data_IF_835636466576
#
_entry.id   IF_835636466576
#
_cell.length_a   1.000
_cell.length_b   1.000
_cell.length_c   1.000
_cell.angle_alpha   90.00
_cell.angle_beta   90.00
_cell.angle_gamma   90.00
#
_symmetry.space_group_name_H-M   'P 1'
#
loop_
_entity.id
_entity.type
_entity.pdbx_description
1 polymer ?
#
# COMPACT_ATOMS: atom_id res chain seq x y z
N UNK A 1 12.06 -3.77 -0.51
CA UNK A 1 12.33 -3.24 0.44
C UNK A 1 13.25 -1.73 0.31
N UNK A 2 13.97 -1.87 -0.66
CA UNK A 2 14.78 -0.39 -1.13
C UNK A 2 13.76 0.70 -1.35
N UNK A 3 12.38 0.95 -1.51
CA UNK A 3 11.76 1.84 -1.72
C UNK A 3 11.32 2.89 -0.49
N UNK A 4 11.03 1.79 0.52
CA UNK A 4 10.82 2.78 1.37
C UNK A 4 11.46 3.13 2.55
N UNK A 5 13.24 2.70 2.32
CA UNK A 5 14.07 3.04 2.83
C UNK A 5 14.80 4.33 2.50
N UNK A 6 14.15 4.37 1.33
CA UNK A 6 15.45 5.51 0.21
C UNK A 6 14.82 6.41 -0.37
N UNK A 7 13.47 6.71 -0.10
CA UNK A 7 12.33 7.23 -1.33
C UNK A 7 10.89 7.40 -0.32
N UNK A 8 10.17 8.32 0.30
CA UNK A 8 9.00 8.50 1.19
C UNK A 8 7.97 8.02 -0.77
N UNK A 9 7.18 7.07 -0.25
CA UNK A 9 5.79 7.30 -1.33
C UNK A 9 5.18 7.66 -0.60
N UNK A 10 4.83 9.52 -1.44
CA UNK A 10 4.29 10.24 -1.14
C UNK A 10 2.79 9.92 -1.18
N UNK A 11 1.84 9.69 -0.05
CA UNK A 11 0.39 9.35 -0.45
C UNK A 11 -0.91 10.59 -0.09
N UNK A 12 -0.10 11.97 -0.03
CA UNK A 12 0.01 12.65 -0.01
C UNK A 12 0.41 13.87 1.00
N UNK A 13 0.29 14.98 1.16
CA UNK A 13 0.79 16.01 2.78
C UNK A 13 1.14 15.25 4.14
N UNK A 14 2.23 14.71 4.50
CA UNK A 14 3.14 14.60 5.61
C UNK A 14 1.65 13.20 6.59
N UNK A 15 0.78 13.64 7.05
CA UNK A 15 0.49 12.55 7.61
C UNK A 15 -0.75 11.79 7.25
N UNK A 16 -0.86 12.15 5.98
CA UNK A 16 -1.54 11.06 5.19
C UNK A 16 -0.44 10.06 4.59
N UNK A 17 0.90 10.41 4.57
CA UNK A 17 2.06 9.53 4.27
C UNK A 17 1.98 8.52 5.46
N UNK A 18 1.78 8.96 6.70
CA UNK A 18 2.23 8.13 7.77
C UNK A 18 1.24 7.26 8.03
N UNK A 19 -0.18 7.61 7.58
CA UNK A 19 -1.30 7.06 8.13
C UNK A 19 -1.14 6.07 6.88
N UNK A 20 -1.35 6.17 5.36
CA UNK A 20 -0.98 5.17 4.41
C UNK A 20 -0.31 4.41 4.47
N UNK A 21 1.24 4.60 5.66
CA UNK A 21 2.20 3.46 5.49
C UNK A 21 1.98 2.60 6.66
N UNK A 22 1.10 3.21 7.54
CA UNK A 22 0.41 2.37 8.67
C UNK A 22 -0.33 1.61 8.33
N UNK A 23 -1.66 1.70 7.47
CA UNK A 23 -2.16 0.87 6.93
C UNK A 23 -1.79 -0.38 6.25
N UNK A 24 -1.05 0.06 5.21
CA UNK A 24 -0.27 -0.92 4.42
C UNK A 24 0.41 -1.48 5.01
N UNK A 25 1.23 -1.67 6.31
CA UNK A 25 2.02 -2.15 7.09
C UNK A 25 1.37 -3.33 7.73
N UNK A 26 0.07 -2.73 8.66
CA UNK A 26 -0.73 -3.74 9.09
C UNK A 26 -1.52 -4.53 8.18
N UNK A 27 -2.13 -4.06 7.34
CA UNK A 27 -2.88 -4.65 6.57
C UNK A 27 -2.10 -5.65 6.05
N UNK A 28 -1.06 -5.63 5.59
CA UNK A 28 0.31 -6.57 5.02
C UNK A 28 0.43 -7.69 6.14
N UNK A 29 0.83 -7.16 7.17
CA UNK A 29 0.76 -8.31 8.06
C UNK A 29 -0.21 -9.09 8.29
N UNK A 30 -0.98 -8.22 8.94
CA UNK A 30 -2.58 -9.06 9.29
C UNK A 30 -2.91 -10.28 8.07
N UNK A 31 -2.55 -10.02 6.62
CA UNK A 31 -2.90 -11.00 5.47
C UNK A 31 -2.00 -12.23 5.62
N UNK A 32 -1.12 -11.90 6.29
CA UNK A 32 0.19 -12.60 6.03
C UNK A 32 0.03 -13.98 7.27
N UNK A 33 -0.54 -13.57 8.44
CA UNK A 33 -0.76 -14.03 9.63
C UNK A 33 -1.40 -15.07 9.41
N UNK A 34 -2.94 -14.75 8.67
CA UNK A 34 -4.27 -15.38 8.37
C UNK A 34 -4.11 -16.22 7.12
N UNK A 35 -3.06 -15.53 6.19
CA UNK A 35 -2.50 -16.81 4.96
C UNK A 35 -1.69 -18.29 5.66
N UNK A 36 -0.77 -17.72 6.82
CA UNK A 36 0.30 -18.83 7.41
C UNK A 36 -0.88 -19.69 8.11
N UNK A 37 -2.04 -18.70 9.33
CA UNK A 37 -3.13 -19.57 9.61
C UNK A 37 -3.85 -20.74 9.18
N UNK A 38 -4.43 -20.36 8.10
CA UNK A 38 -5.13 -20.67 6.87
C UNK A 38 -4.71 -21.48 6.42
N UNK A 39 -3.32 -21.73 5.66
CA UNK A 39 -3.10 -22.40 4.48
C UNK A 39 -2.84 -24.02 4.42
N UNK A 40 -3.55 -24.83 5.42
CA UNK A 40 -3.83 -26.24 5.82
C UNK A 40 -5.38 -26.34 5.31
N UNK A 41 -5.86 -25.41 5.30
CA UNK A 41 -7.50 -24.91 5.22
C UNK A 41 -8.02 -25.32 3.45
N UNK A 42 -8.76 -25.73 3.14
CA UNK A 42 -9.17 -25.84 1.68
C UNK A 42 -9.23 -24.92 0.54
N UNK A 43 -8.77 -24.88 -0.62
CA UNK A 43 -8.39 -23.58 -1.39
C UNK A 43 -9.02 -22.38 -1.55
N UNK A 44 -11.10 -22.78 -1.26
CA UNK A 44 -11.84 -21.67 -1.67
C UNK A 44 -11.43 -20.12 -0.75
N UNK A 45 -11.16 -20.64 0.80
CA UNK A 45 -11.20 -19.31 1.49
C UNK A 45 -10.10 -18.37 1.54
N UNK A 46 -8.83 -19.72 1.05
CA UNK A 46 -7.72 -18.84 0.61
C UNK A 46 -7.88 -17.80 -0.60
N UNK A 47 -8.54 -18.16 -1.82
CA UNK A 47 -9.28 -17.21 -2.66
C UNK A 47 -9.49 -16.34 -2.44
N UNK A 48 -10.97 -15.98 -1.33
CA UNK A 48 -11.60 -14.83 -1.00
C UNK A 48 -10.76 -13.81 -0.35
N UNK A 49 -9.94 -14.40 0.40
CA UNK A 49 -8.89 -13.69 1.58
C UNK A 49 -7.76 -12.89 0.33
N UNK A 50 -7.53 -13.87 -0.98
CA UNK A 50 -6.40 -12.90 -1.66
C UNK A 50 -6.97 -12.31 -2.39
N UNK A 51 -8.01 -12.42 -2.95
CA UNK A 51 -8.67 -11.32 -3.58
C UNK A 51 -9.20 -10.20 -2.44
N UNK A 52 -9.71 -9.84 -1.47
CA UNK A 52 -10.07 -8.96 -0.57
C UNK A 52 -8.48 -7.89 -0.48
N UNK A 53 -7.38 -8.89 -0.30
CA UNK A 53 -6.31 -7.97 0.08
C UNK A 53 -5.65 -7.35 -1.66
N UNK A 54 -6.39 -8.10 -3.06
CA UNK A 54 -6.37 -7.12 -3.79
C UNK A 54 -6.70 -6.19 -4.15
N UNK A 55 -7.98 -6.41 -3.68
CA UNK A 55 -8.79 -5.17 -4.02
C UNK A 55 -8.09 -3.62 -3.27
N UNK A 56 -7.12 -4.26 -1.57
CA UNK A 56 -7.09 -3.65 -0.73
C UNK A 56 -5.64 -2.98 -1.33
N UNK A 57 -5.08 -3.49 -1.94
CA UNK A 57 -3.86 -2.83 -2.44
C UNK A 57 -4.14 -2.14 -3.53
N UNK A 58 -5.21 -2.64 -4.50
CA UNK A 58 -5.44 -1.34 -5.46
C UNK A 58 -6.29 -0.02 -5.05
N UNK A 59 -6.64 -0.28 -3.96
CA UNK A 59 -7.16 1.28 -3.31
C UNK A 59 -5.94 1.85 -3.05
N UNK A 60 -5.53 1.33 -2.13
CA UNK A 60 -3.80 2.17 -2.08
C UNK A 60 -3.03 2.34 -3.22
N UNK A 61 -2.64 1.70 -4.06
CA UNK A 61 -2.37 1.83 -5.23
C UNK A 61 -3.08 3.50 -5.86
N UNK A 62 -4.52 3.31 -6.05
CA UNK A 62 -4.80 4.35 -6.58
C UNK A 62 -4.95 5.80 -5.34
N UNK A 63 -5.40 5.44 -4.46
CA UNK A 63 -4.91 6.99 -3.42
C UNK A 63 -3.37 7.68 -3.49
N UNK A 64 -2.87 6.75 -3.93
CA UNK A 64 -1.33 6.90 -3.92
C UNK A 64 -1.41 7.59 -5.48
N UNK A 65 -2.40 7.25 -6.67
CA UNK A 65 -2.19 7.96 -7.52
C UNK A 65 -3.05 8.87 -8.47
N UNK A 66 -4.30 8.17 -8.79
CA UNK A 66 -5.12 8.72 -9.43
C UNK A 66 -6.47 9.31 -8.28
N UNK A 67 -6.42 9.15 -6.83
CA UNK A 67 -7.44 9.34 -5.87
C UNK A 67 -6.64 11.02 -4.78
N UNK A 68 -4.84 10.80 -5.59
CA UNK A 68 -3.98 11.68 -4.29
C UNK A 68 -4.61 13.23 -4.33
N UNK A 69 -5.88 13.58 -4.91
CA UNK A 69 -6.40 14.40 -4.71
C UNK A 69 -6.12 15.91 -6.29
N UNK A 70 -6.84 16.67 -5.93
CA UNK A 70 -5.64 17.78 -7.01
C UNK A 70 -4.97 19.03 -6.77
N UNK A 71 -5.02 18.76 -5.01
CA UNK A 71 -3.84 19.27 -4.34
C UNK A 71 -2.44 19.11 -4.99
N UNK A 72 -2.27 17.43 -5.07
CA UNK A 72 -0.72 17.11 -5.51
C UNK A 72 -1.11 15.98 -6.22
N UNK A 73 -1.56 16.67 -8.01
CA UNK A 73 -2.14 15.40 -8.87
C UNK A 73 -0.41 14.68 -8.96
N UNK A 74 -0.57 13.25 -9.73
CA UNK A 74 -0.20 12.23 -9.91
C UNK A 74 0.51 12.83 -11.27
N UNK A 75 2.41 12.74 -10.85
CA UNK A 75 3.14 13.54 -11.83
C UNK A 75 3.85 11.90 -12.28
N UNK A 76 3.41 10.52 -12.57
CA UNK A 76 3.93 9.43 -12.91
C UNK A 76 5.18 9.11 -11.94
N UNK A 77 5.46 9.60 -10.97
CA UNK A 77 6.27 9.12 -10.11
C UNK A 77 5.83 8.97 -8.28
N UNK A 78 5.93 7.59 -8.05
CA UNK A 78 5.62 6.99 -6.79
C UNK A 78 6.55 7.17 -5.56
N UNK A 79 8.09 7.67 -6.26
CA UNK A 79 8.65 8.05 -5.22
C UNK A 79 9.25 9.60 -5.19
N UNK A 80 9.15 10.24 -4.07
CA UNK A 80 9.53 11.89 -4.12
C UNK A 80 11.39 11.26 -4.24
N UNK A 81 11.44 12.76 -5.36
CA UNK A 81 12.71 13.05 -5.63
C UNK A 81 13.40 13.80 -4.73
N UNK A 82 14.07 13.21 -4.03
CA UNK A 82 15.03 14.47 -3.38
C UNK A 82 15.75 14.78 -3.87
N UNK A 83 16.10 16.06 -4.64
CA UNK A 83 17.05 16.90 -4.98
C UNK A 83 18.02 17.40 -3.86
N UNK A 84 18.59 16.38 -3.85
CA UNK A 84 19.97 17.03 -3.53
C UNK A 84 20.85 17.43 -4.68
N UNK A 85 20.84 18.66 -4.43
CA UNK A 85 21.76 19.36 -4.86
C UNK A 85 22.13 20.74 -3.63
#
# INVERSE_FOLDING_TARGET
MLGTFYKHISFGKGLGDMLGYCILYVTTITHLIITIIFRKKGNSIHAVFSLIFFIQTLIICLKATAWRGSEYPWNGNIFYKSSVN
#
